data_IF_160116214626
#
_entry.id   IF_160116214626
#
_cell.length_a   1.000
_cell.length_b   1.000
_cell.length_c   1.000
_cell.angle_alpha   90.00
_cell.angle_beta   90.00
_cell.angle_gamma   90.00
#
_symmetry.space_group_name_H-M   'P 1'
#
loop_
_entity.id
_entity.type
_entity.pdbx_description
1 polymer ?
#
# COMPACT_ATOMS: atom_id res chain seq x y z
N UNK A 1 -13.71 10.74 6.53
CA UNK A 1 -12.07 10.26 7.13
C UNK A 1 -11.75 9.82 5.81
N UNK A 2 -10.41 10.42 5.58
CA UNK A 2 -9.38 10.31 4.19
C UNK A 2 -9.05 9.21 3.77
N UNK A 3 -8.71 8.09 3.15
CA UNK A 3 -7.78 7.38 2.93
C UNK A 3 -6.91 7.71 1.99
N UNK A 4 -5.89 7.37 1.72
CA UNK A 4 -5.19 6.84 0.66
C UNK A 4 -4.51 5.27 0.23
N UNK A 5 -5.14 4.65 -0.65
CA UNK A 5 -5.21 3.44 -1.36
C UNK A 5 -3.69 3.36 -2.17
N UNK A 6 -2.51 2.27 -1.59
CA UNK A 6 -1.45 2.05 -2.46
C UNK A 6 -1.55 0.50 -3.13
N UNK A 7 -1.54 0.56 -4.35
CA UNK A 7 -1.50 -1.25 -5.12
C UNK A 7 -2.70 -1.45 -5.07
N UNK A 8 -3.25 -0.62 -5.21
CA UNK A 8 -5.33 -0.40 -5.42
C UNK A 8 -6.11 -2.05 -6.21
N UNK A 9 -5.17 -1.88 -7.04
CA UNK A 9 -5.31 -3.01 -8.40
C UNK A 9 -6.75 -2.67 -8.92
N UNK A 10 -8.04 -3.43 -8.74
CA UNK A 10 -9.23 -3.12 -9.57
C UNK A 10 -9.69 -2.43 -8.31
N UNK A 11 -9.54 -2.34 -7.07
CA UNK A 11 -10.36 -1.55 -6.06
C UNK A 11 -11.31 -2.15 -5.42
N UNK A 12 -10.77 -3.47 -4.82
CA UNK A 12 -11.71 -4.10 -4.41
C UNK A 12 -11.77 -3.87 -2.81
N UNK A 13 -10.28 -3.75 -1.45
CA UNK A 13 -10.50 -3.11 -0.82
C UNK A 13 -10.67 -2.01 -0.56
N UNK A 14 -10.58 -0.96 -1.69
CA UNK A 14 -11.10 0.21 -1.84
C UNK A 14 -12.94 0.40 -1.62
N UNK A 15 -13.26 -0.78 -2.30
CA UNK A 15 -14.99 -0.54 -2.24
C UNK A 15 -15.20 -1.14 -0.99
N UNK A 16 -14.67 -1.96 -0.38
CA UNK A 16 -15.01 -2.07 0.95
C UNK A 16 -14.87 -1.08 1.68
N UNK A 17 -13.96 -0.38 1.84
CA UNK A 17 -13.53 0.63 2.92
C UNK A 17 -14.96 1.82 2.35
N UNK A 18 -15.18 2.32 1.06
CA UNK A 18 -15.86 3.06 0.58
C UNK A 18 -17.91 2.62 1.11
N UNK A 19 -18.00 1.23 1.08
CA UNK A 19 -18.91 0.51 1.88
C UNK A 19 -18.77 0.91 3.35
N UNK A 20 -17.85 1.05 4.26
CA UNK A 20 -17.92 0.85 5.24
C UNK A 20 -18.21 2.58 6.05
N UNK A 21 -17.95 3.53 4.86
CA UNK A 21 -18.56 4.63 4.62
C UNK A 21 -17.01 6.03 4.77
N UNK A 22 -15.87 5.78 4.65
CA UNK A 22 -14.78 5.83 4.29
C UNK A 22 -14.47 6.99 3.16
N UNK A 23 -13.64 8.17 2.80
CA UNK A 23 -13.29 8.66 1.67
C UNK A 23 -12.17 8.12 1.16
N UNK A 24 -12.11 7.46 -0.72
CA UNK A 24 -10.70 7.39 -0.58
C UNK A 24 -10.87 8.48 -1.92
N UNK A 25 -10.00 9.92 -1.70
CA UNK A 25 -10.09 10.57 -2.43
C UNK A 25 -8.47 10.29 -3.55
N UNK A 26 -7.76 9.35 -3.26
CA UNK A 26 -6.53 8.76 -4.16
C UNK A 26 -6.21 7.72 -3.91
N UNK A 27 -5.90 7.13 -4.94
CA UNK A 27 -5.05 5.44 -5.26
C UNK A 27 -3.89 5.61 -5.98
N UNK A 28 -3.24 4.27 -5.85
CA UNK A 28 -2.01 4.24 -6.71
C UNK A 28 -1.86 2.94 -7.01
N UNK A 29 -1.75 2.72 -8.31
CA UNK A 29 -1.46 1.41 -9.15
C UNK A 29 -0.48 1.54 -10.05
N UNK A 30 0.53 0.72 -10.12
CA UNK A 30 1.40 0.36 -11.11
C UNK A 30 1.13 -0.67 -12.53
N UNK A 31 -0.32 -0.78 -12.67
CA UNK A 31 -0.30 -1.65 -13.73
C UNK A 31 -1.73 -1.66 -14.76
N UNK A 32 -1.30 -0.95 -16.01
CA UNK A 32 -1.91 0.27 -17.01
C UNK A 32 -3.34 -0.79 -17.28
N UNK A 33 -2.90 -2.19 -17.35
CA UNK A 33 -4.34 -2.70 -17.97
C UNK A 33 -5.25 -3.09 -17.01
N UNK A 34 -4.95 -2.46 -15.73
CA UNK A 34 -5.93 -2.04 -14.58
C UNK A 34 -7.15 -0.71 -14.47
N UNK A 35 -6.22 0.19 -14.84
CA UNK A 35 -6.27 1.55 -14.69
C UNK A 35 -7.81 1.85 -15.26
N UNK A 36 -8.49 1.44 -16.17
CA UNK A 36 -9.42 2.08 -16.91
C UNK A 36 -10.50 1.30 -15.82
N UNK A 37 -10.99 -0.08 -15.60
CA UNK A 37 -11.49 -0.66 -14.47
C UNK A 37 -11.35 -0.05 -13.01
N UNK A 38 -10.59 0.14 -12.43
CA UNK A 38 -10.30 0.91 -11.21
C UNK A 38 -10.94 2.13 -11.61
N UNK A 39 -10.90 3.04 -12.57
CA UNK A 39 -11.69 4.24 -12.95
C UNK A 39 -13.13 4.06 -12.80
N UNK A 40 -13.71 3.05 -13.43
CA UNK A 40 -14.81 3.02 -13.77
C UNK A 40 -15.50 2.49 -12.75
N UNK A 41 -15.04 1.72 -11.62
CA UNK A 41 -15.58 1.65 -10.35
C UNK A 41 -15.29 2.64 -9.18
N UNK A 42 -14.53 3.51 -9.44
CA UNK A 42 -13.96 4.39 -8.18
C UNK A 42 -13.97 5.83 -9.28
N UNK A 43 -15.43 6.34 -9.74
CA UNK A 43 -14.93 7.30 -10.21
C UNK A 43 -14.89 8.87 -9.62
N UNK A 44 -14.54 8.39 -8.25
CA UNK A 44 -14.87 9.92 -7.18
C UNK A 44 -13.09 9.65 -6.61
N UNK A 45 -12.85 8.44 -7.23
CA UNK A 45 -10.96 8.76 -6.45
C UNK A 45 -10.19 9.17 -7.89
N UNK A 46 -9.58 9.79 -7.24
CA UNK A 46 -7.70 10.00 -8.16
C UNK A 46 -7.10 9.16 -8.31
N UNK A 47 -7.04 8.20 -9.33
CA UNK A 47 -5.88 7.32 -9.33
C UNK A 47 -4.70 8.04 -9.86
N UNK A 48 -3.56 8.01 -9.24
CA UNK A 48 -2.49 8.37 -9.93
C UNK A 48 -1.78 6.70 -10.40
N UNK A 49 -1.33 6.85 -11.84
CA UNK A 49 -0.85 5.86 -12.38
C UNK A 49 0.58 6.10 -12.28
N UNK A 50 1.19 4.39 -12.10
CA UNK A 50 2.59 4.47 -12.15
C UNK A 50 3.43 3.89 -11.10
N UNK A 51 4.39 3.89 -11.03
CA UNK A 51 5.14 3.13 -9.60
C UNK A 51 5.40 3.77 -8.96
N UNK A 52 4.61 3.50 -7.71
CA UNK A 52 4.85 3.96 -6.00
C UNK A 52 6.20 4.57 -5.83
N UNK A 53 7.04 3.91 -6.36
CA UNK A 53 8.60 4.47 -6.23
C UNK A 53 9.43 5.81 -6.25
N UNK A 54 8.21 6.18 -7.45
CA UNK A 54 8.27 7.54 -8.10
C UNK A 54 7.32 8.79 -7.28
N UNK A 55 6.84 7.92 -6.64
CA UNK A 55 5.45 9.19 -5.82
C UNK A 55 5.65 9.88 -4.58
N UNK A 56 5.55 11.14 -4.43
CA UNK A 56 5.95 11.75 -3.43
C UNK A 56 4.56 12.27 -2.52
N UNK A 57 4.88 12.81 -1.26
CA UNK A 57 4.18 13.34 -0.60
C UNK A 57 3.03 14.52 -1.51
N UNK A 58 3.88 15.16 -2.28
CA UNK A 58 3.41 16.64 -2.99
C UNK A 58 2.45 16.11 -4.06
N UNK A 59 2.72 14.68 -4.80
CA UNK A 59 1.87 14.27 -5.97
C UNK A 59 0.57 13.79 -5.20
N UNK A 60 0.34 13.16 -3.98
CA UNK A 60 -0.47 12.93 -3.13
C UNK A 60 -1.23 13.94 -2.44
N UNK A 61 -0.53 14.83 -1.68
CA UNK A 61 -1.26 15.84 -1.02
C UNK A 61 -2.45 16.73 -1.64
N UNK A 62 -2.52 17.20 -3.00
CA UNK A 62 -3.64 18.04 -3.98
C UNK A 62 -5.01 17.02 -3.68
N UNK A 63 -5.11 16.13 -3.24
CA UNK A 63 -6.32 15.41 -3.18
C UNK A 63 -6.92 15.03 -2.20
N UNK A 64 -6.02 15.29 -1.19
CA UNK A 64 -6.28 15.27 0.11
C UNK A 64 -7.03 16.49 0.73
N UNK A 65 -8.40 16.67 1.40
CA UNK A 65 -8.93 17.85 2.18
C UNK A 65 -9.09 17.61 3.69
N UNK A 66 -7.98 17.91 4.19
CA UNK A 66 -7.87 18.00 5.96
C UNK A 66 -6.63 16.59 5.72
N UNK A 67 -6.95 15.78 6.82
CA UNK A 67 -5.68 15.23 7.48
C UNK A 67 -5.99 13.67 6.79
N UNK A 68 -4.93 12.72 6.83
CA UNK A 68 -5.26 11.19 6.14
C UNK A 68 -5.50 10.52 7.29
N UNK A 69 -6.22 10.22 7.15
CA UNK A 69 -6.83 8.78 8.74
C UNK A 69 -6.32 7.39 8.71
N UNK A 70 -6.73 7.20 7.65
CA UNK A 70 -5.83 5.65 6.88
C UNK A 70 -5.06 5.71 5.60
N UNK A 71 -4.38 4.53 5.48
CA UNK A 71 -3.26 4.14 4.77
C UNK A 71 -3.76 2.69 4.77
N UNK A 72 -4.60 2.26 3.06
CA UNK A 72 -4.77 1.12 2.86
C UNK A 72 -3.65 0.51 1.63
N UNK A 73 -3.63 -0.82 1.44
CA UNK A 73 -2.89 -1.56 0.37
C UNK A 73 -2.36 -2.92 0.66
N UNK A 74 -2.02 -3.55 -0.50
CA UNK A 74 -1.49 -4.74 -0.67
C UNK A 74 -0.07 -4.52 -1.27
N UNK A 75 0.95 -4.70 -0.29
CA UNK A 75 2.47 -4.28 -0.82
C UNK A 75 2.60 -5.65 -1.65
N UNK A 76 3.29 -6.07 -2.38
CA UNK A 76 3.68 -7.93 -3.08
C UNK A 76 4.78 -7.81 -2.12
N UNK A 77 4.43 -9.23 -1.69
CA UNK A 77 5.05 -10.00 -0.86
C UNK A 77 6.16 -10.76 -1.37
N UNK A 78 6.48 -11.01 -2.76
CA UNK A 78 6.78 -12.00 -3.48
C UNK A 78 8.50 -12.53 -3.71
N UNK A 79 9.32 -11.20 -3.03
CA UNK A 79 10.69 -11.69 -2.57
C UNK A 79 11.00 -12.27 -1.14
N UNK A 80 9.84 -12.63 -0.20
CA UNK A 80 9.93 -13.32 0.86
C UNK A 80 10.00 -14.37 0.50
N UNK A 81 9.32 -15.21 -0.26
CA UNK A 81 8.67 -16.36 -1.02
C UNK A 81 10.28 -17.09 -1.02
N UNK A 82 10.66 -16.72 -1.81
CA UNK A 82 11.88 -17.53 -2.23
C UNK A 82 13.18 -17.39 -1.86
N UNK A 83 13.84 -16.60 -1.03
CA UNK A 83 14.76 -15.90 -0.51
C UNK A 83 15.04 -16.39 1.62
N UNK A 84 15.25 -17.89 1.41
CA UNK A 84 15.82 -18.04 2.67
C UNK A 84 16.74 -17.40 3.65
N UNK A 85 17.15 -16.19 2.98
CA UNK A 85 18.47 -15.38 2.87
C UNK A 85 18.07 -14.01 2.87
N UNK A 86 18.73 -13.25 3.52
CA UNK A 86 18.48 -11.55 3.94
C UNK A 86 18.95 -10.60 2.79
N UNK A 87 18.78 -11.57 1.88
CA UNK A 87 18.89 -11.41 -0.25
C UNK A 87 17.47 -10.70 -0.71
N UNK A 88 16.64 -10.96 -0.04
CA UNK A 88 14.78 -10.61 -0.30
C UNK A 88 14.63 -9.06 -0.35
N UNK A 89 15.62 -8.23 0.63
CA UNK A 89 15.48 -6.60 1.11
C UNK A 89 15.90 -6.51 -0.14
N UNK A 90 16.68 -7.13 -0.96
CA UNK A 90 17.98 -6.21 -2.47
C UNK A 90 17.08 -6.54 -3.49
N UNK A 91 16.10 -7.19 -3.40
CA UNK A 91 15.21 -7.57 -4.91
C UNK A 91 14.05 -6.41 -4.71
N UNK A 92 13.93 -5.58 -6.29
CA UNK A 92 13.50 -4.61 -6.52
C UNK A 92 11.72 -4.20 -6.26
N UNK A 93 11.69 -5.67 -5.59
CA UNK A 93 10.24 -6.28 -5.55
C UNK A 93 10.14 -5.78 -3.62
N UNK A 94 11.07 -6.37 -2.63
CA UNK A 94 11.04 -6.07 -1.42
C UNK A 94 11.15 -4.59 -1.18
N UNK A 95 11.93 -3.78 -2.24
CA UNK A 95 11.88 -2.30 -2.10
C UNK A 95 10.55 -1.70 -1.82
N UNK A 96 8.97 -2.11 -2.63
CA UNK A 96 7.92 -1.57 -3.20
C UNK A 96 7.16 -1.60 -1.05
N UNK A 97 7.55 -2.60 -0.08
CA UNK A 97 7.12 -2.71 0.72
C UNK A 97 7.74 -1.53 1.77
N UNK A 98 9.14 -1.25 1.56
CA UNK A 98 9.51 0.08 2.04
C UNK A 98 9.02 1.39 1.14
N UNK A 99 9.05 1.36 0.14
CA UNK A 99 8.01 2.60 -0.04
C UNK A 99 6.30 2.30 0.41
N UNK A 100 5.84 1.65 1.15
CA UNK A 100 4.76 1.97 1.79
C UNK A 100 4.87 2.36 3.12
N UNK A 101 5.97 2.13 3.75
CA UNK A 101 6.52 2.51 5.40
C UNK A 101 6.82 3.76 4.72
N UNK A 102 7.62 4.17 3.46
CA UNK A 102 8.16 5.54 3.30
C UNK A 102 7.05 6.67 3.29
N UNK A 103 5.50 6.09 3.11
CA UNK A 103 4.46 6.89 2.66
C UNK A 103 3.62 6.97 3.81
N UNK A 104 3.53 5.96 4.79
CA UNK A 104 3.69 6.00 6.22
C UNK A 104 3.84 6.63 6.84
N UNK A 105 5.07 7.07 7.06
CA UNK A 105 6.03 7.74 7.94
C UNK A 105 5.61 9.59 7.24
N UNK A 106 5.13 9.98 5.88
CA UNK A 106 5.33 11.05 5.48
C UNK A 106 4.14 11.40 5.97
N UNK A 107 2.82 10.80 5.71
CA UNK A 107 1.62 11.22 6.22
C UNK A 107 0.89 11.01 7.28
N UNK A 108 1.29 10.37 8.35
CA UNK A 108 1.12 9.59 9.45
C UNK A 108 0.25 9.21 9.78
N UNK A 109 -0.76 8.80 9.03
CA UNK A 109 -2.50 8.13 9.40
C UNK A 109 -2.66 7.97 10.94
N UNK A 110 -3.72 7.93 11.16
CA UNK A 110 -3.95 7.13 12.76
C UNK A 110 -4.38 5.75 12.69
N UNK A 111 -4.46 4.88 11.35
CA UNK A 111 -3.98 3.98 10.96
C UNK A 111 -3.80 3.25 9.57
N UNK A 112 -3.31 2.19 9.39
CA UNK A 112 -3.10 1.39 8.15
C UNK A 112 -3.66 0.23 8.27
N UNK A 113 -3.60 -0.46 6.99
CA UNK A 113 -4.11 -2.26 6.50
C UNK A 113 -2.97 -2.20 5.35
N UNK A 114 -1.78 -3.42 5.99
CA UNK A 114 -1.42 -3.90 4.96
C UNK A 114 -1.40 -5.42 4.29
N UNK A 115 -2.63 -5.34 3.42
CA UNK A 115 -3.08 -7.12 3.13
C UNK A 115 -1.76 -7.67 2.20
N UNK A 116 -2.22 -9.09 2.88
CA UNK A 116 -0.84 -10.02 2.06
C UNK A 116 -1.50 -11.12 2.05
N UNK A 117 -1.00 -12.06 1.14
CA UNK A 117 -1.45 -14.01 1.48
C UNK A 117 -1.03 -14.48 2.48
N UNK A 118 -2.04 -15.47 2.90
CA UNK A 118 -1.97 -15.99 3.96
C UNK A 118 -0.60 -17.37 4.36
N UNK A 119 0.13 -17.25 2.80
CA UNK A 119 1.18 -18.01 2.94
C UNK A 119 2.75 -17.15 3.52
N UNK A 120 2.36 -15.66 3.81
CA UNK A 120 3.47 -15.33 4.63
C UNK A 120 3.69 -15.46 5.76
N UNK A 121 2.46 -16.02 6.60
CA UNK A 121 2.58 -16.84 7.78
C UNK A 121 3.21 -18.10 8.00
N UNK A 122 3.47 -18.77 7.04
CA UNK A 122 4.29 -20.14 7.24
C UNK A 122 5.27 -19.69 8.08
N UNK A 123 5.63 -21.06 8.71
CA UNK A 123 6.95 -20.87 10.19
C UNK A 123 8.18 -20.34 9.41
N UNK A 124 8.36 -20.76 7.96
CA UNK A 124 9.54 -20.73 7.28
C UNK A 124 10.00 -18.83 7.33
N UNK A 125 8.73 -18.47 7.79
CA UNK A 125 8.82 -17.10 7.10
C UNK A 125 8.73 -15.56 8.87
N UNK A 126 9.06 -16.71 9.46
CA UNK A 126 8.72 -16.13 10.66
C UNK A 126 9.61 -14.93 10.90
N UNK A 127 10.87 -14.54 10.92
CA UNK A 127 12.11 -14.07 10.80
C UNK A 127 11.72 -12.75 10.19
N UNK A 128 11.00 -12.89 8.44
CA UNK A 128 10.84 -11.80 7.59
C UNK A 128 9.50 -10.68 8.29
N UNK A 129 8.63 -11.41 8.73
CA UNK A 129 7.38 -11.34 9.54
C UNK A 129 7.83 -10.29 10.20
N UNK A 130 8.21 -10.84 11.29
CA UNK A 130 8.93 -9.99 12.76
C UNK A 130 9.90 -8.72 12.52
N UNK A 131 10.24 -8.90 11.43
CA UNK A 131 11.45 -7.81 10.49
C UNK A 131 10.13 -6.40 10.24
N UNK A 132 8.92 -7.34 8.92
CA UNK A 132 8.54 -6.14 8.98
C UNK A 132 7.38 -5.68 9.83
N UNK A 133 7.15 -6.32 10.98
CA UNK A 133 6.56 -5.92 12.17
C UNK A 133 7.23 -4.52 12.66
N UNK A 134 8.72 -5.01 12.77
CA UNK A 134 9.48 -4.08 13.48
C UNK A 134 9.62 -2.75 12.86
N UNK A 135 9.19 -2.98 11.60
CA UNK A 135 9.76 -1.54 10.62
C UNK A 135 8.41 -0.90 10.37
N UNK A 136 7.45 -1.60 10.54
CA UNK A 136 5.71 -0.54 10.93
C UNK A 136 5.71 0.11 12.44
N UNK A 137 6.47 -0.66 13.52
CA UNK A 137 6.66 0.03 14.89
C UNK A 137 7.82 1.37 14.59
N UNK A 138 8.68 1.06 13.96
CA UNK A 138 9.69 2.16 13.34
C UNK A 138 9.35 3.29 13.19
N UNK A 139 8.03 3.17 11.78
CA UNK A 139 7.16 4.07 11.63
C UNK A 139 6.35 4.89 12.39
N UNK A 140 6.24 4.29 13.71
CA UNK A 140 5.12 5.47 14.70
C UNK A 140 3.65 5.14 14.51
#
# INVERSE_FOLDING_TARGET
>A
MNIISLFSGCGGLDLGFEKAGFDIPVANEFDPTIYETFKVNHPKTHLIEGDVRQITKADIAPYINGEVDGIIGGPPCQSWSEAGSLKGIEDARGQLFFDYIRILKEFRPKFFLAENVSGMLANRHDKAVQNILKLFDDAG
#
